data_IF_150884091282
#
_entry.id   IF_150884091282
#
_cell.length_a   1.000
_cell.length_b   1.000
_cell.length_c   1.000
_cell.angle_alpha   90.00
_cell.angle_beta   90.00
_cell.angle_gamma   90.00
#
_symmetry.space_group_name_H-M   'P 1'
#
loop_
_entity.id
_entity.type
_entity.pdbx_description
1 polymer ?
#
# COMPACT_ATOMS: atom_id res chain seq x y z
N UNK A 1 -7.25 22.23 -11.66
CA UNK A 1 -7.00 21.40 -12.84
C UNK A 1 -8.42 19.89 -12.68
N UNK A 2 -9.18 19.63 -13.55
CA UNK A 2 -9.91 18.77 -13.46
C UNK A 2 -9.34 16.95 -13.79
N UNK A 3 -9.50 16.08 -12.34
CA UNK A 3 -8.80 15.18 -12.27
C UNK A 3 -8.77 14.31 -13.92
N UNK A 4 -9.84 14.37 -14.92
CA UNK A 4 -10.17 14.17 -15.45
C UNK A 4 -9.60 14.77 -17.51
N UNK A 5 -8.18 15.53 -17.09
CA UNK A 5 -7.92 16.17 -18.21
C UNK A 5 -7.43 15.25 -19.06
N UNK A 6 -6.08 14.04 -18.52
CA UNK A 6 -5.77 13.29 -18.90
C UNK A 6 -7.41 12.38 -19.69
N UNK A 7 -7.00 12.11 -21.10
CA UNK A 7 -7.60 11.09 -22.11
C UNK A 7 -8.04 9.74 -21.61
N UNK A 8 -6.82 9.17 -20.44
CA UNK A 8 -6.82 7.73 -19.99
C UNK A 8 -7.64 7.98 -18.91
N UNK A 9 -7.36 8.49 -17.93
CA UNK A 9 -8.97 8.51 -17.10
C UNK A 9 -10.35 9.07 -17.43
N UNK A 10 -10.07 10.08 -18.47
CA UNK A 10 -11.37 10.49 -18.55
C UNK A 10 -12.22 9.32 -19.36
N UNK A 11 -11.58 8.14 -20.07
CA UNK A 11 -12.09 6.95 -20.87
C UNK A 11 -12.19 6.03 -19.45
N UNK A 12 -11.21 5.48 -18.75
CA UNK A 12 -11.40 4.68 -17.49
C UNK A 12 -13.15 5.44 -16.95
N UNK A 13 -13.39 6.22 -16.19
CA UNK A 13 -14.01 6.87 -15.56
C UNK A 13 -15.02 6.81 -16.61
N UNK A 14 -15.49 6.96 -17.48
CA UNK A 14 -16.51 7.07 -17.94
C UNK A 14 -17.27 5.43 -18.75
N UNK A 15 -16.23 4.16 -18.82
CA UNK A 15 -16.04 2.56 -18.69
C UNK A 15 -16.71 1.91 -17.61
N UNK A 16 -16.24 2.94 -17.08
CA UNK A 16 -16.26 2.10 -15.19
C UNK A 16 -18.03 2.64 -14.88
N UNK A 17 -17.77 3.90 -15.15
CA UNK A 17 -19.30 4.44 -14.59
C UNK A 17 -20.66 3.91 -15.69
N UNK A 18 -20.17 3.17 -17.17
CA UNK A 18 -20.82 2.38 -17.73
C UNK A 18 -21.58 1.20 -16.91
N UNK A 19 -20.56 0.90 -16.08
CA UNK A 19 -20.31 -0.68 -16.15
C UNK A 19 -20.69 -1.02 -14.37
N UNK A 20 -20.21 -0.03 -13.48
CA UNK A 20 -20.22 -0.28 -12.07
C UNK A 20 -20.53 1.35 -11.46
N UNK A 21 -21.69 0.80 -10.33
CA UNK A 21 -22.11 2.32 -9.55
C UNK A 21 -21.44 3.60 -9.31
N UNK A 22 -19.74 2.84 -8.98
CA UNK A 22 -18.90 3.37 -8.64
C UNK A 22 -17.63 2.99 -8.55
N UNK A 23 -16.47 3.69 -8.67
CA UNK A 23 -14.83 3.38 -8.47
C UNK A 23 -14.37 4.23 -7.33
N UNK A 24 -12.98 4.04 -7.23
CA UNK A 24 -12.16 4.36 -6.80
C UNK A 24 -10.97 5.03 -7.41
N UNK A 25 -10.61 6.25 -7.12
CA UNK A 25 -9.13 7.00 -7.98
C UNK A 25 -8.98 6.64 -6.91
N UNK A 26 -7.33 6.50 -6.87
CA UNK A 26 -5.95 5.92 -6.08
C UNK A 26 -4.86 7.12 -7.14
N UNK A 27 -4.46 7.96 -6.01
CA UNK A 27 -2.88 8.03 -6.27
C UNK A 27 -2.55 8.37 -5.31
N UNK A 28 -1.18 7.94 -5.87
CA UNK A 28 -0.05 7.44 -4.76
C UNK A 28 0.92 8.04 -5.19
N UNK A 29 1.87 8.59 -4.77
CA UNK A 29 3.03 9.58 -4.67
C UNK A 29 4.22 8.61 -4.30
N UNK A 30 5.19 8.07 -4.53
CA UNK A 30 6.45 7.30 -4.57
C UNK A 30 7.84 7.80 -3.87
N UNK A 31 7.54 8.22 -2.44
CA UNK A 31 8.66 9.09 -1.71
C UNK A 31 9.75 8.36 -1.60
N UNK A 32 10.57 8.31 -2.83
CA UNK A 32 11.86 7.19 -2.75
C UNK A 32 12.73 8.48 -3.60
N UNK A 33 14.35 7.76 -3.14
CA UNK A 33 15.38 7.99 -4.30
C UNK A 33 15.53 7.05 -5.32
N UNK A 34 15.06 6.00 -4.74
CA UNK A 34 14.73 4.65 -5.75
C UNK A 34 14.07 5.01 -7.12
N UNK A 35 14.44 5.39 -8.21
CA UNK A 35 14.05 5.48 -9.54
C UNK A 35 13.18 4.00 -10.05
N UNK A 36 14.23 2.89 -9.75
CA UNK A 36 13.74 1.75 -9.99
C UNK A 36 12.08 1.62 -9.61
N UNK A 37 12.13 1.61 -8.21
CA UNK A 37 10.88 1.81 -7.34
C UNK A 37 9.37 2.56 -8.41
N UNK A 38 9.80 3.64 -8.30
CA UNK A 38 8.87 4.36 -9.49
C UNK A 38 8.43 4.41 -10.44
N UNK A 39 9.85 3.53 -11.26
CA UNK A 39 9.30 2.86 -12.45
C UNK A 39 8.51 1.59 -12.21
N UNK A 40 8.72 0.62 -11.16
CA UNK A 40 7.71 -0.41 -11.19
C UNK A 40 6.36 0.20 -10.65
N UNK A 41 6.06 0.86 -10.38
CA UNK A 41 4.54 1.57 -9.86
C UNK A 41 4.02 1.84 -10.93
N UNK A 42 4.71 3.02 -11.84
CA UNK A 42 4.55 3.14 -13.09
C UNK A 42 3.71 2.47 -13.85
N UNK A 43 4.58 1.63 -13.92
CA UNK A 43 4.19 -0.15 -14.81
C UNK A 43 2.93 -0.94 -14.56
N UNK A 44 3.13 -1.00 -13.32
CA UNK A 44 2.20 -1.14 -12.60
C UNK A 44 0.74 -0.96 -12.56
N UNK A 45 0.60 0.30 -12.34
CA UNK A 45 -0.66 1.76 -12.63
C UNK A 45 -1.11 1.47 -13.84
N UNK A 46 -0.48 1.41 -15.00
CA UNK A 46 -0.45 1.46 -16.75
C UNK A 46 -1.18 -0.10 -17.04
N UNK A 47 -0.26 -1.02 -16.36
CA UNK A 47 -0.81 -2.71 -16.78
C UNK A 47 -2.28 -2.81 -15.78
N UNK A 48 -2.40 -2.45 -14.74
CA UNK A 48 -3.74 -2.40 -14.01
C UNK A 48 -4.86 -1.60 -14.78
N UNK A 49 -4.68 -0.32 -14.89
CA UNK A 49 -5.76 0.79 -15.92
C UNK A 49 -6.36 0.03 -16.60
N UNK A 50 -4.98 -0.33 -17.78
CA UNK A 50 -5.40 -1.01 -18.82
C UNK A 50 -6.30 -2.53 -18.99
N UNK A 51 -5.76 -3.14 -17.93
CA UNK A 51 -6.97 -4.22 -17.63
C UNK A 51 -8.44 -3.77 -17.45
N UNK A 52 -8.59 -2.80 -16.45
CA UNK A 52 -9.41 -2.16 -16.32
C UNK A 52 -10.53 -1.28 -17.52
N UNK A 53 -10.19 -1.51 -18.57
CA UNK A 53 -10.48 -0.52 -19.65
C UNK A 53 -10.72 -1.83 -20.84
N UNK A 54 -10.05 -3.34 -20.99
CA UNK A 54 -9.85 -4.11 -21.63
C UNK A 54 -11.22 -5.19 -21.12
N UNK A 55 -11.36 -5.15 -19.57
CA UNK A 55 -11.83 -5.99 -19.07
C UNK A 55 -12.39 -5.98 -17.80
N UNK A 56 -13.53 -4.99 -18.01
CA UNK A 56 -14.05 -4.54 -17.05
C UNK A 56 -15.19 -5.46 -15.83
N UNK A 57 -15.58 -6.64 -16.59
CA UNK A 57 -16.29 -7.34 -16.15
C UNK A 57 -15.69 -8.55 -15.07
N UNK A 58 -14.03 -8.36 -14.98
CA UNK A 58 -13.89 -9.20 -14.10
C UNK A 58 -12.12 -8.54 -14.13
N UNK A 59 -12.54 -7.48 -12.98
CA UNK A 59 -11.64 -6.61 -12.08
C UNK A 59 -10.85 -7.56 -11.52
N UNK A 60 -9.71 -7.01 -11.28
CA UNK A 60 -8.78 -7.06 -9.66
C UNK A 60 -8.98 -6.36 -8.81
N UNK A 61 -9.44 -7.15 -7.39
CA UNK A 61 -9.59 -6.76 -5.82
C UNK A 61 -9.28 -5.48 -6.01
N UNK A 62 -7.95 -5.54 -5.95
CA UNK A 62 -6.61 -4.84 -5.35
C UNK A 62 -5.42 -4.66 -6.00
N UNK A 63 -4.55 -3.41 -5.71
CA UNK A 63 -3.84 -3.00 -6.35
C UNK A 63 -2.72 -3.55 -5.28
N UNK A 64 -1.58 -4.16 -6.37
CA UNK A 64 -0.26 -4.45 -5.40
C UNK A 64 0.74 -3.32 -5.21
N UNK A 65 1.01 -3.31 -3.41
CA UNK A 65 2.87 -2.42 -2.95
C UNK A 65 3.63 -3.17 -3.07
N UNK A 66 4.58 -2.63 -3.20
CA UNK A 66 6.24 -2.66 -3.73
C UNK A 66 6.60 -2.89 -2.28
N UNK A 67 7.39 -3.93 -1.81
CA UNK A 67 8.46 -3.57 -0.92
C UNK A 67 9.68 -2.95 -1.42
N UNK A 68 10.19 -1.39 -0.54
CA UNK A 68 11.18 -0.84 -1.90
C UNK A 68 12.59 -1.51 -1.40
N UNK A 69 12.93 -3.03 -0.80
CA UNK A 69 14.32 -3.57 -0.49
C UNK A 69 14.93 -2.48 0.41
N UNK A 70 16.41 -3.32 0.11
CA UNK A 70 17.74 -3.10 1.00
C UNK A 70 17.94 -1.58 1.41
N UNK A 71 17.60 -0.36 0.38
CA UNK A 71 18.40 0.92 0.51
C UNK A 71 17.26 2.14 1.45
N UNK A 72 15.53 1.37 1.37
CA UNK A 72 14.51 2.38 1.96
C UNK A 72 13.82 1.55 3.01
N UNK A 73 13.85 0.27 3.15
CA UNK A 73 13.47 -0.34 3.95
C UNK A 73 14.23 -0.61 5.13
N UNK A 74 13.76 0.45 6.36
CA UNK A 74 14.46 0.16 7.47
C UNK A 74 13.65 -0.51 8.48
N UNK A 75 13.33 -1.91 8.68
CA UNK A 75 12.89 -2.67 9.48
C UNK A 75 13.28 -1.98 10.92
N UNK A 76 12.63 -0.93 11.56
CA UNK A 76 12.27 -0.71 12.72
C UNK A 76 11.23 -1.56 14.17
N UNK A 77 12.35 -2.57 14.37
CA UNK A 77 11.67 -3.20 15.24
C UNK A 77 11.23 -2.29 16.62
N UNK A 78 9.83 -2.75 16.86
CA UNK A 78 9.14 -1.75 17.81
C UNK A 78 9.31 -2.39 19.11
N UNK A 79 10.93 -2.49 19.68
CA UNK A 79 11.19 -3.28 20.89
C UNK A 79 12.10 -2.40 21.62
N UNK A 80 11.64 -2.94 23.20
CA UNK A 80 11.90 -2.13 24.07
C UNK A 80 13.88 -1.76 23.97
N UNK A 81 14.72 -2.60 23.25
CA UNK A 81 15.92 -2.21 22.93
C UNK A 81 16.81 -1.56 22.12
N UNK A 82 17.25 -0.50 22.62
CA UNK A 82 18.06 0.47 21.17
C UNK A 82 19.09 -0.03 20.57
N UNK A 83 19.63 -1.12 21.02
CA UNK A 83 20.86 -2.09 20.84
C UNK A 83 21.18 -2.79 19.46
N UNK A 84 19.91 -3.41 19.64
CA UNK A 84 19.57 -4.21 18.09
C UNK A 84 18.76 -3.49 17.03
N UNK A 85 19.27 -2.40 16.55
CA UNK A 85 18.76 -1.90 15.52
C UNK A 85 19.85 -1.66 14.30
N UNK A 86 20.93 -2.99 14.23
CA UNK A 86 21.79 -2.98 13.59
C UNK A 86 21.65 -4.10 12.58
N UNK A 87 20.55 -5.21 12.55
CA UNK A 87 21.19 -6.08 11.62
C UNK A 87 19.87 -5.83 10.47
N UNK A 88 20.32 -6.13 9.49
CA UNK A 88 19.99 -5.52 7.88
C UNK A 88 18.65 -5.50 7.26
N UNK A 89 18.16 -4.55 5.97
CA UNK A 89 17.53 -4.42 5.82
C UNK A 89 16.21 -5.32 5.77
N UNK A 90 16.19 -6.18 5.76
CA UNK A 90 15.34 -7.42 5.76
C UNK A 90 15.24 -8.06 7.15
N UNK A 91 15.54 -7.92 7.67
CA UNK A 91 15.82 -8.37 9.33
C UNK A 91 14.27 -8.37 10.52
N UNK A 92 13.38 -9.53 10.22
CA UNK A 92 12.15 -9.36 10.87
C UNK A 92 12.60 -10.90 12.19
N UNK A 93 12.88 -10.07 13.42
CA UNK A 93 12.85 -10.41 14.38
C UNK A 93 11.77 -11.37 14.88
N UNK A 94 11.91 -12.58 15.30
CA UNK A 94 10.47 -13.13 15.78
C UNK A 94 9.41 -13.07 17.09
N UNK A 95 10.25 -12.09 17.89
CA UNK A 95 9.67 -11.42 18.89
C UNK A 95 8.75 -9.92 18.73
N UNK A 96 9.33 -8.81 18.29
CA UNK A 96 8.70 -7.63 17.98
C UNK A 96 7.79 -7.54 16.82
N UNK A 97 6.81 -6.69 16.38
CA UNK A 97 5.97 -6.50 15.69
C UNK A 97 6.98 -5.70 14.63
N UNK A 98 7.43 -6.13 13.63
CA UNK A 98 8.40 -5.32 12.93
C UNK A 98 7.44 -4.54 11.94
N UNK A 99 7.99 -3.27 11.22
CA UNK A 99 7.68 -2.03 10.59
C UNK A 99 7.97 -2.27 9.54
N UNK A 100 7.37 -2.57 8.26
CA UNK A 100 7.92 -2.54 6.89
C UNK A 100 7.80 -0.50 6.53
N UNK A 101 8.37 0.12 6.01
CA UNK A 101 7.79 1.23 5.34
C UNK A 101 7.74 1.04 3.58
N UNK A 102 6.66 1.22 3.24
CA UNK A 102 6.68 1.15 1.54
C UNK A 102 6.63 2.24 0.38
N UNK A 103 7.17 3.59 1.60
CA UNK A 103 7.78 4.36 0.61
C UNK A 103 6.40 4.96 -0.09
N UNK A 104 5.46 4.55 0.19
CA UNK A 104 4.78 5.48 -0.68
C UNK A 104 3.48 6.19 0.10
N UNK A 105 2.99 7.19 -0.33
CA UNK A 105 1.66 7.87 0.40
C UNK A 105 0.15 8.06 -1.02
N UNK A 106 -0.66 7.90 -0.38
CA UNK A 106 -1.71 7.76 -0.85
C UNK A 106 -3.07 8.73 -1.07
N UNK A 107 -3.79 9.55 -1.51
CA UNK A 107 -5.03 9.63 -1.43
C UNK A 107 -6.29 9.12 -2.18
N UNK A 108 -7.21 9.47 -1.37
CA UNK A 108 -8.15 8.43 -2.46
C UNK A 108 -9.37 8.95 -2.54
N UNK A 109 -10.47 9.01 -3.45
CA UNK A 109 -11.99 9.44 -3.95
C UNK A 109 -12.63 8.36 -4.75
N UNK A 110 -13.51 8.55 -4.27
CA UNK A 110 -15.01 7.97 -4.59
C UNK A 110 -15.80 8.47 -5.41
N UNK A 111 -15.68 8.22 -6.79
CA UNK A 111 -16.60 8.25 -7.85
C UNK A 111 -17.84 7.70 -8.29
N UNK A 112 -19.27 8.08 -8.46
CA UNK A 112 -20.67 7.55 -8.52
C UNK A 112 -21.14 7.77 -9.81
N UNK A 113 -21.48 7.17 -10.58
CA UNK A 113 -23.20 7.01 -11.22
C UNK A 113 -23.40 8.40 -11.40
N UNK A 114 -24.08 8.90 -10.06
CA UNK A 114 -24.93 10.07 -10.02
C UNK A 114 -23.77 11.46 -10.40
N UNK A 115 -22.52 11.31 -10.57
CA UNK A 115 -22.12 12.42 -10.93
C UNK A 115 -21.24 12.88 -9.79
N UNK A 116 -21.53 12.25 -7.83
CA UNK A 116 -21.11 12.79 -6.77
C UNK A 116 -20.06 12.30 -6.96
N UNK A 117 -19.09 13.02 -5.86
CA UNK A 117 -17.45 12.42 -5.32
C UNK A 117 -17.49 12.89 -4.13
N UNK A 118 -16.22 11.87 -3.39
CA UNK A 118 -16.11 12.28 -1.93
C UNK A 118 -14.67 11.81 -1.51
N UNK A 119 -13.75 12.47 -0.77
CA UNK A 119 -12.63 11.50 -0.15
C UNK A 119 -12.89 10.42 0.50
N UNK A 120 -12.41 9.11 0.33
CA UNK A 120 -12.77 7.90 1.12
C UNK A 120 -11.39 7.40 1.56
N UNK A 121 -11.86 6.98 2.48
CA UNK A 121 -10.57 5.41 2.93
C UNK A 121 -10.50 4.66 1.94
N UNK A 122 -9.59 3.74 2.66
CA UNK A 122 -9.48 2.50 1.61
C UNK A 122 -8.63 1.49 2.68
N UNK A 123 -8.87 0.09 2.29
CA UNK A 123 -8.09 -1.00 3.08
C UNK A 123 -6.63 -1.63 2.16
N UNK A 124 -5.81 -1.65 3.22
CA UNK A 124 -4.52 -2.87 3.07
C UNK A 124 -4.70 -3.72 3.49
N UNK A 125 -4.70 -4.74 2.66
CA UNK A 125 -4.99 -6.15 3.25
C UNK A 125 -3.50 -7.01 2.62
N UNK A 126 -2.89 -8.01 3.45
CA UNK A 126 -1.89 -8.91 3.16
C UNK A 126 -2.84 -9.80 1.68
N UNK A 127 -1.55 -9.96 1.06
CA UNK A 127 -2.03 -10.76 -0.58
C UNK A 127 -2.01 -12.17 -0.26
N UNK A 128 -2.60 -12.85 -1.08
CA UNK A 128 -2.66 -14.79 -0.72
C UNK A 128 -1.25 -15.22 -0.68
N UNK A 129 -0.71 -14.57 -1.34
CA UNK A 129 1.00 -15.42 -1.21
C UNK A 129 1.57 -15.40 0.10
N UNK A 130 1.10 -14.41 0.92
CA UNK A 130 1.79 -13.99 2.16
C UNK A 130 1.62 -15.54 2.99
N UNK A 131 0.63 -15.70 2.67
CA UNK A 131 -0.01 -17.34 3.41
C UNK A 131 1.31 -18.32 3.14
N UNK A 132 2.12 -18.45 2.03
CA UNK A 132 3.12 -18.67 1.95
C UNK A 132 4.64 -18.67 3.07
N UNK A 133 4.51 -17.82 3.17
CA UNK A 133 5.80 -17.29 4.36
C UNK A 133 5.59 -17.21 5.23
N UNK A 134 6.48 -16.96 5.83
CA UNK A 134 6.53 -17.21 7.94
C UNK A 134 5.88 -15.80 8.27
N UNK A 135 5.46 -14.84 7.29
CA UNK A 135 4.92 -13.40 7.77
C UNK A 135 3.19 -14.00 8.01
N UNK A 136 2.71 -12.84 8.84
CA UNK A 136 1.36 -12.51 9.18
C UNK A 136 1.28 -10.64 9.57
N UNK A 137 0.49 -10.26 8.94
CA UNK A 137 0.55 -8.77 9.07
C UNK A 137 -0.43 -8.85 10.35
N UNK A 138 0.59 -7.98 11.52
CA UNK A 138 0.10 -8.40 13.02
C UNK A 138 -1.28 -7.58 13.13
N UNK A 139 -1.47 -6.86 12.31
CA UNK A 139 -2.80 -6.02 12.53
C UNK A 139 -4.16 -6.25 11.60
N UNK A 140 -4.14 -7.60 11.18
CA UNK A 140 -5.11 -8.40 10.50
C UNK A 140 -5.11 -6.92 9.26
N UNK A 141 -5.71 -6.70 9.24
CA UNK A 141 -5.87 -5.43 8.33
C UNK A 141 -5.51 -3.63 8.83
N UNK A 142 -4.90 -3.59 7.62
CA UNK A 142 -4.79 -1.84 7.28
C UNK A 142 -6.17 -1.47 7.46
N UNK A 143 -6.53 -0.09 8.06
CA UNK A 143 -7.63 0.61 7.91
C UNK A 143 -6.85 2.42 7.21
N UNK A 144 -7.17 2.55 6.20
CA UNK A 144 -6.18 4.04 5.98
C UNK A 144 -8.16 5.06 5.97
N UNK A 145 -7.17 5.66 7.01
CA UNK A 145 -8.58 7.50 7.17
C UNK A 145 -8.16 8.12 5.49
N UNK A 146 -9.47 8.93 4.79
CA UNK A 146 -9.74 9.06 4.14
C UNK A 146 -8.45 11.06 3.85
N UNK A 147 -8.21 10.86 5.23
CA UNK A 147 -7.49 12.45 5.29
C UNK A 147 -5.87 11.79 5.94
N UNK A 148 -5.65 10.96 5.84
CA UNK A 148 -4.16 10.18 5.89
C UNK A 148 -2.99 10.59 4.89
N UNK A 149 -2.21 10.88 5.46
CA UNK A 149 -1.20 11.41 3.85
C UNK A 149 0.66 11.12 4.61
N UNK A 150 0.49 10.17 4.88
CA UNK A 150 1.86 9.13 5.66
C UNK A 150 2.12 8.62 5.43
N UNK A 151 3.60 7.82 5.29
CA UNK A 151 3.95 6.70 4.52
C UNK A 151 3.23 5.12 5.00
N UNK A 152 2.44 4.38 3.80
CA UNK A 152 1.42 3.53 3.93
C UNK A 152 2.72 2.20 4.61
N UNK A 153 2.44 1.63 6.20
CA UNK A 153 3.30 0.84 6.29
C UNK A 153 3.01 -0.87 6.73
N UNK A 154 3.22 -1.69 6.70
CA UNK A 154 3.31 -3.19 7.03
C UNK A 154 3.73 -3.42 8.46
N UNK A 155 2.94 -3.74 9.56
CA UNK A 155 3.25 -4.10 10.68
C UNK A 155 3.19 -5.84 10.27
N UNK A 156 4.51 -6.91 10.78
CA UNK A 156 4.36 -7.84 10.43
C UNK A 156 5.09 -8.50 11.53
N UNK A 157 4.47 -10.02 11.87
CA UNK A 157 5.29 -10.79 13.11
C UNK A 157 5.75 -11.99 12.12
N UNK A 158 6.23 -12.95 12.56
CA UNK A 158 7.04 -14.17 12.37
C UNK A 158 6.25 -15.04 13.13
N UNK A 159 5.34 -16.22 12.47
CA UNK A 159 4.82 -17.11 12.88
C UNK A 159 5.59 -18.63 12.82
N UNK A 160 5.45 -19.58 13.34
CA UNK A 160 5.73 -20.90 12.63
C UNK A 160 7.60 -21.22 12.76
N UNK A 161 7.71 -20.59 13.80
CA UNK A 161 8.72 -20.53 14.24
C UNK A 161 9.45 -22.51 15.10
N UNK A 162 10.41 -22.80 14.09
CA UNK A 162 10.34 -24.12 14.98
C UNK A 162 11.07 -24.15 16.24
N UNK A 163 10.66 -25.07 17.09
CA UNK A 163 10.91 -25.24 18.59
C UNK A 163 12.02 -25.59 19.12
N UNK A 164 13.31 -26.04 18.08
CA UNK A 164 14.35 -26.53 18.01
C UNK A 164 15.39 -25.51 17.90
N UNK A 165 14.68 -24.44 17.17
CA UNK A 165 15.94 -23.61 16.86
C UNK A 165 16.42 -23.10 17.60
N UNK A 166 18.02 -23.40 17.92
CA UNK A 166 19.01 -22.81 18.58
C UNK A 166 19.33 -21.29 18.93
N UNK A 167 19.39 -20.62 17.52
CA UNK A 167 20.00 -19.63 17.58
C UNK A 167 18.70 -18.58 16.72
N UNK A 168 18.25 -17.61 17.62
CA UNK A 168 16.99 -16.78 17.16
C UNK A 168 16.90 -16.52 15.95
N UNK A 169 18.34 -16.15 15.44
CA UNK A 169 18.30 -15.21 14.23
C UNK A 169 18.09 -16.81 12.75
N UNK A 170 18.42 -17.85 12.85
CA UNK A 170 17.53 -18.98 12.18
C UNK A 170 15.82 -18.46 11.66
N UNK A 171 15.25 -17.78 12.80
CA UNK A 171 13.88 -17.64 12.68
C UNK A 171 13.88 -16.25 11.61
N UNK A 172 14.89 -15.51 11.08
CA UNK A 172 14.13 -14.62 10.71
C UNK A 172 13.98 -14.40 9.20
N UNK A 173 12.88 -13.58 8.44
CA UNK A 173 12.21 -13.58 7.23
C UNK A 173 13.36 -13.03 6.72
N UNK A 174 13.86 -13.28 5.16
CA UNK A 174 14.68 -12.05 4.61
C UNK A 174 13.96 -12.17 3.29
N UNK A 175 13.17 -10.71 3.07
CA UNK A 175 12.24 -10.18 1.38
C UNK A 175 13.15 -9.62 0.39
N UNK A 176 12.31 -9.93 -0.49
CA UNK A 176 13.49 -9.57 -1.41
C UNK A 176 13.34 -8.11 -2.39
N UNK A 177 13.74 -7.41 -2.79
CA UNK A 177 13.15 -6.24 -3.43
C UNK A 177 12.39 -6.47 -3.82
N UNK A 178 11.48 -5.34 -4.36
CA UNK A 178 10.07 -5.41 -4.93
C UNK A 178 8.45 -7.13 -4.69
N UNK A 179 9.10 -7.04 -3.30
CA UNK A 179 8.10 -8.45 -3.04
C UNK A 179 7.10 -8.06 -2.68
N UNK A 180 6.07 -8.48 -2.91
CA UNK A 180 4.30 -8.13 -3.21
C UNK A 180 3.99 -8.17 -2.17
N UNK A 181 4.00 -8.01 -0.68
CA UNK A 181 3.09 -8.51 0.87
C UNK A 181 1.88 -7.60 0.93
N UNK A 182 1.27 -6.58 0.47
CA UNK A 182 0.57 -6.23 0.81
C UNK A 182 -0.40 -5.37 -0.63
N UNK A 183 -1.52 -4.93 -0.61
CA UNK A 183 -2.37 -4.52 -1.50
C UNK A 183 -3.64 -3.39 -1.39
N UNK A 184 -3.98 -2.79 -1.72
CA UNK A 184 -4.70 -1.87 -1.40
C UNK A 184 -6.09 -2.12 -1.92
N UNK A 185 -7.10 -1.86 -1.41
CA UNK A 185 -8.83 -2.27 -1.64
C UNK A 185 -9.60 -1.53 -1.72
N UNK A 186 -10.31 -1.56 -2.64
CA UNK A 186 -11.39 -0.58 -2.30
C UNK A 186 -12.14 -0.63 -1.61
N UNK A 187 -13.38 0.22 -0.40
CA UNK A 187 -14.63 -0.48 -0.11
C UNK A 187 -15.87 -1.02 -0.75
N UNK A 188 -15.52 -2.09 -0.27
CA UNK A 188 -16.29 -2.91 -1.21
C UNK A 188 -16.14 -3.40 -2.49
N UNK A 189 -14.57 -3.52 -2.48
CA UNK A 189 -13.89 -4.20 -3.63
C UNK A 189 -14.16 -3.66 -5.14
N UNK A 190 -14.80 -1.98 -5.08
CA UNK A 190 -15.50 -1.85 -6.37
C UNK A 190 -13.93 -1.58 -7.48
N UNK A 191 -13.99 -1.04 -8.53
CA UNK A 191 -12.89 -0.90 -9.48
C UNK A 191 -11.84 -0.07 -8.57
N UNK A 192 -10.78 -0.02 -9.31
CA UNK A 192 -9.57 1.13 -8.94
C UNK A 192 -8.52 1.66 -9.80
N UNK A 193 -9.31 2.85 -10.01
CA UNK A 193 -8.22 3.88 -11.08
C UNK A 193 -6.83 3.87 -10.40
N UNK A 194 -5.75 3.65 -10.91
CA UNK A 194 -4.81 4.41 -10.25
C UNK A 194 -3.98 5.26 -10.58
N UNK A 195 -3.47 6.57 -10.42
CA UNK A 195 -2.87 7.41 -10.81
C UNK A 195 -1.11 7.44 -10.04
N UNK A 196 -0.15 7.29 -10.84
CA UNK A 196 1.40 7.85 -9.96
C UNK A 196 1.69 9.56 -10.22
N UNK A 197 1.16 9.96 -8.97
CA UNK A 197 1.76 11.47 -9.34
C UNK A 197 3.13 11.63 -8.67
N UNK A 198 3.80 12.91 -9.09
CA UNK A 198 4.98 13.57 -9.29
C UNK A 198 5.41 14.05 -7.99
N UNK A 199 4.57 14.38 -7.22
CA UNK A 199 4.51 15.26 -6.10
C UNK A 199 3.71 14.87 -4.72
N UNK A 200 4.12 15.27 -3.56
CA UNK A 200 3.23 14.65 -2.33
C UNK A 200 1.70 16.26 -2.62
N UNK A 201 1.96 16.78 -3.31
CA UNK A 201 0.98 18.31 -3.53
C UNK A 201 0.14 17.79 -4.35
N UNK A 202 0.11 16.59 -5.50
CA UNK A 202 -0.70 16.18 -6.32
C UNK A 202 -1.71 15.16 -5.70
N UNK A 203 -1.38 15.10 -4.68
CA UNK A 203 -2.40 14.14 -3.47
C UNK A 203 -3.43 14.67 -3.33
N UNK A 204 -3.68 16.06 -3.59
CA UNK A 204 -4.61 16.90 -3.20
C UNK A 204 -4.57 17.75 -1.81
N UNK A 205 -5.51 18.43 -1.23
CA UNK A 205 -5.51 18.77 -0.75
C UNK A 205 -4.58 19.04 0.81
N UNK A 206 -3.96 19.58 1.80
CA UNK A 206 -3.62 19.23 3.11
C UNK A 206 -4.81 18.73 4.10
N UNK A 207 -4.62 18.00 4.75
CA UNK A 207 -6.04 17.30 5.59
C UNK A 207 -5.26 17.22 7.23
N UNK A 208 -6.40 18.13 7.67
CA UNK A 208 -6.45 18.08 9.47
C UNK A 208 -5.52 16.62 9.99
N UNK A 209 -5.59 15.64 9.46
CA UNK A 209 -4.77 14.04 9.79
C UNK A 209 -3.91 14.51 9.56
N UNK A 210 -3.26 14.79 8.65
CA UNK A 210 -1.71 14.59 8.36
C UNK A 210 -1.28 13.36 7.67
N UNK A 211 0.19 13.12 8.58
CA UNK A 211 0.90 11.84 8.48
C UNK A 211 0.79 11.36 10.11
N UNK A 212 -0.05 11.86 11.11
CA UNK A 212 -0.48 11.28 12.20
C UNK A 212 -1.33 9.61 12.37
N UNK A 213 -0.34 8.68 12.30
CA UNK A 213 -0.63 7.12 12.37
C UNK A 213 -0.63 6.51 13.81
N UNK A 214 -1.00 5.15 13.72
CA UNK A 214 -0.17 4.46 15.01
C UNK A 214 -0.57 4.78 16.13
N UNK A 215 -1.94 5.44 16.17
CA UNK A 215 -1.97 5.91 17.75
C UNK A 215 -2.01 7.41 18.18
N UNK A 216 -1.73 8.26 16.79
CA UNK A 216 -1.40 9.70 17.14
C UNK A 216 -2.74 10.66 17.29
N UNK A 217 -3.72 9.59 17.36
CA UNK A 217 -5.70 10.43 18.17
C UNK A 217 -5.86 9.81 19.47
N UNK A 218 -4.58 9.93 20.53
CA UNK A 218 -4.52 9.59 21.56
C UNK A 218 -5.06 8.02 22.22
N UNK A 219 -4.35 7.26 23.17
CA UNK A 219 -5.44 6.17 23.95
C UNK A 219 -5.97 6.97 25.05
#
# INVERSE_FOLDING_TARGET
>A
MSEFENTLYKNLHNTLLASYDKFMFLKLFVDSKDETLKNKYLTAAENHNNKLLNNSNFIDAGFDLFAPGNEGAKLESIGYDEELRFYGPNYIDANPVNKVDLNVICSAKMYLDSGKSFNTGYYMYPRSSLSKTQLRLANSTGIIDAGYRGHLMGMFDVVNIPEDVSDDRECDYYGEKFDRYLQICAPGLVPIVVEIVESKEDLGEKTVRGDGGFGSSGR
#
